data_IF_907234339479
#
_entry.id   IF_907234339479
#
_cell.length_a   1.000
_cell.length_b   1.000
_cell.length_c   1.000
_cell.angle_alpha   90.00
_cell.angle_beta   90.00
_cell.angle_gamma   90.00
#
_symmetry.space_group_name_H-M   'P 1'
#
loop_
_entity.id
_entity.type
_entity.pdbx_description
1 polymer ?
#
# COMPACT_ATOMS: atom_id res chain seq x y z
N UNK A 1 -2.54 15.83 19.02
CA UNK A 1 -2.46 14.24 18.52
C UNK A 1 -2.67 14.37 17.16
N UNK A 2 -3.11 15.09 16.43
CA UNK A 2 -2.86 14.39 14.57
C UNK A 2 -1.53 14.65 14.54
N UNK A 3 -0.66 15.79 14.98
CA UNK A 3 1.10 16.08 14.57
C UNK A 3 1.77 15.31 15.16
N UNK A 4 1.33 14.44 16.19
CA UNK A 4 1.92 12.82 16.37
C UNK A 4 1.82 11.59 16.15
N UNK A 5 1.16 11.59 15.13
CA UNK A 5 0.90 10.15 14.59
C UNK A 5 1.07 10.04 12.95
N UNK A 6 0.81 11.31 12.29
CA UNK A 6 1.55 10.34 10.93
C UNK A 6 1.50 11.94 10.14
N UNK A 7 2.20 11.98 9.10
CA UNK A 7 2.66 12.95 7.91
C UNK A 7 1.88 14.34 7.88
N UNK A 8 0.41 13.81 7.59
CA UNK A 8 -0.99 14.79 7.44
C UNK A 8 -0.84 15.53 8.36
N UNK A 9 -0.52 15.29 9.83
CA UNK A 9 -0.68 16.35 10.86
C UNK A 9 0.25 17.51 10.44
N UNK A 10 1.41 17.92 9.79
CA UNK A 10 2.47 18.35 9.06
C UNK A 10 1.33 19.87 8.37
N UNK A 11 0.44 19.60 7.98
CA UNK A 11 -0.88 20.33 7.30
C UNK A 11 -1.47 21.43 8.30
N UNK A 12 -1.86 20.63 9.36
CA UNK A 12 -2.85 21.20 10.54
C UNK A 12 -2.54 22.44 10.74
N UNK A 13 -1.26 23.00 11.12
CA UNK A 13 -1.08 24.54 11.51
C UNK A 13 -2.17 25.20 10.20
N UNK A 14 -1.29 25.04 8.89
CA UNK A 14 -1.94 25.57 7.89
C UNK A 14 -3.89 25.65 7.33
N UNK A 15 -4.13 24.45 7.93
CA UNK A 15 -5.24 23.96 7.97
C UNK A 15 -6.27 25.08 8.81
N UNK A 16 -5.96 25.10 9.95
CA UNK A 16 -6.18 26.11 11.60
C UNK A 16 -6.30 27.51 10.70
N UNK A 17 -5.26 27.90 9.85
CA UNK A 17 -4.91 29.21 9.39
C UNK A 17 -5.59 29.73 8.78
N UNK A 18 -6.43 29.15 8.08
CA UNK A 18 -7.38 29.02 6.29
C UNK A 18 -9.11 29.36 7.42
N UNK A 19 -8.71 28.10 8.07
CA UNK A 19 -10.14 27.86 8.83
C UNK A 19 -10.36 29.29 9.69
N UNK A 20 -9.31 30.05 9.96
CA UNK A 20 -9.77 30.92 10.65
C UNK A 20 -10.13 32.45 9.92
N UNK A 21 -9.09 32.42 8.64
CA UNK A 21 -9.27 33.44 7.97
C UNK A 21 -10.95 33.28 7.70
N UNK A 22 -11.72 32.14 7.40
CA UNK A 22 -12.91 31.58 6.62
C UNK A 22 -14.26 32.11 7.57
N UNK A 23 -13.71 32.53 9.12
CA UNK A 23 -14.79 33.01 10.05
C UNK A 23 -14.56 34.53 10.13
N UNK A 24 -13.44 34.96 9.45
CA UNK A 24 -13.09 36.50 9.99
C UNK A 24 -13.18 37.08 8.85
N UNK A 25 -13.07 36.84 7.56
CA UNK A 25 -13.37 37.11 6.57
C UNK A 25 -14.56 38.33 6.62
N UNK A 26 -14.14 39.64 6.44
CA UNK A 26 -15.20 40.87 6.56
C UNK A 26 -14.69 41.46 5.09
N UNK A 27 -15.69 42.07 4.63
CA UNK A 27 -15.89 42.64 3.34
C UNK A 27 -15.03 44.03 3.54
N UNK A 28 -14.99 44.49 5.20
CA UNK A 28 -14.47 46.08 5.48
C UNK A 28 -13.03 45.98 5.36
N UNK A 29 -12.24 44.55 6.26
CA UNK A 29 -11.16 44.97 6.56
C UNK A 29 -10.07 44.14 5.32
N UNK A 30 -8.76 44.86 5.09
CA UNK A 30 -7.78 44.24 4.29
C UNK A 30 -7.26 42.68 4.57
N UNK A 31 -7.25 41.83 3.83
CA UNK A 31 -6.42 40.73 4.21
C UNK A 31 -5.37 40.37 4.72
N UNK A 32 -4.57 41.06 4.88
CA UNK A 32 -3.06 41.16 5.83
C UNK A 32 -3.49 41.54 6.98
N UNK A 33 -4.61 42.68 7.24
CA UNK A 33 -4.60 43.08 8.87
C UNK A 33 -5.77 41.99 9.66
N UNK A 34 -6.44 40.99 8.67
CA UNK A 34 -6.97 40.15 8.96
C UNK A 34 -6.58 38.88 9.44
N UNK A 35 -4.99 38.79 8.40
CA UNK A 35 -4.00 37.75 9.14
C UNK A 35 -3.32 37.96 10.26
N UNK A 36 -2.91 39.37 10.16
CA UNK A 36 -1.95 39.78 11.52
C UNK A 36 -2.56 39.51 12.30
N UNK A 37 -4.01 39.78 12.50
CA UNK A 37 -5.05 39.66 14.29
C UNK A 37 -5.34 38.64 14.55
N UNK A 38 -5.23 37.27 13.55
CA UNK A 38 -5.24 35.97 13.41
C UNK A 38 -3.85 35.17 14.52
N UNK A 39 -2.72 35.67 13.75
CA UNK A 39 -1.57 35.05 14.26
C UNK A 39 -1.51 36.00 15.42
N UNK A 40 -1.68 37.12 15.46
CA UNK A 40 -1.26 38.09 17.45
C UNK A 40 -2.39 37.00 18.25
N UNK A 41 -3.40 36.85 18.06
CA UNK A 41 -4.58 36.02 19.05
C UNK A 41 -4.06 34.91 19.30
N UNK A 42 -3.72 34.10 17.83
CA UNK A 42 -3.44 32.71 18.59
C UNK A 42 -1.82 32.14 18.40
N UNK A 43 -0.45 33.30 19.08
CA UNK A 43 0.91 33.28 18.80
C UNK A 43 1.01 32.22 19.66
N UNK A 44 0.55 32.06 20.57
CA UNK A 44 1.01 30.94 21.75
C UNK A 44 0.23 29.59 21.17
N UNK A 45 -0.62 29.17 20.26
CA UNK A 45 -1.18 27.81 19.83
C UNK A 45 -0.24 27.41 18.48
N UNK A 46 0.47 28.65 17.74
CA UNK A 46 0.90 28.19 16.74
C UNK A 46 2.34 28.15 17.48
N UNK A 47 2.97 29.04 17.79
CA UNK A 47 4.11 28.22 18.67
C UNK A 47 4.18 27.23 19.25
N UNK A 48 3.37 26.25 19.85
CA UNK A 48 3.13 25.21 20.52
C UNK A 48 2.95 24.03 19.45
N UNK A 49 2.25 24.51 18.26
CA UNK A 49 2.35 23.80 17.31
C UNK A 49 3.61 23.61 16.28
N UNK A 50 3.97 24.43 16.46
CA UNK A 50 5.56 24.29 15.63
C UNK A 50 7.09 23.67 16.56
N UNK A 51 6.69 24.05 17.42
CA UNK A 51 7.73 23.04 18.72
C UNK A 51 7.54 21.29 18.98
N UNK A 52 5.62 21.15 18.85
CA UNK A 52 5.80 19.80 18.71
C UNK A 52 5.84 19.02 16.85
N UNK A 53 5.43 19.71 16.23
CA UNK A 53 6.61 19.92 14.56
C UNK A 53 7.65 19.04 14.46
N UNK A 54 8.40 20.33 15.47
CA UNK A 54 9.99 19.87 15.22
C UNK A 54 10.23 18.69 16.20
N UNK A 55 9.43 18.44 17.06
CA UNK A 55 10.03 17.38 17.94
C UNK A 55 10.01 15.95 17.43
N UNK A 56 8.55 16.24 16.90
CA UNK A 56 8.31 14.86 16.06
C UNK A 56 9.17 14.47 14.43
N UNK A 57 9.79 15.94 14.27
CA UNK A 57 10.84 15.68 13.06
C UNK A 57 11.87 15.06 13.55
N UNK A 58 12.16 15.65 14.70
CA UNK A 58 13.43 15.01 15.42
C UNK A 58 13.68 13.79 15.74
N UNK A 59 12.03 13.34 16.36
CA UNK A 59 12.00 11.56 16.95
C UNK A 59 11.97 11.04 15.87
N UNK A 60 11.59 11.33 14.26
CA UNK A 60 11.25 10.61 13.10
C UNK A 60 12.85 10.51 12.45
N UNK A 61 13.75 11.34 12.61
CA UNK A 61 14.66 11.95 11.69
C UNK A 61 15.68 10.70 12.82
N UNK A 62 15.54 10.49 14.02
CA UNK A 62 16.03 9.82 15.14
C UNK A 62 16.46 8.51 14.83
N UNK A 63 14.81 8.28 14.30
CA UNK A 63 14.37 6.52 14.28
C UNK A 63 14.32 6.04 12.89
N UNK A 64 14.12 7.07 11.96
CA UNK A 64 14.04 6.11 10.27
C UNK A 64 15.07 6.95 9.65
N UNK A 65 16.40 7.54 10.21
CA UNK A 65 17.47 8.32 9.43
C UNK A 65 16.82 9.31 8.41
N UNK A 66 16.19 9.11 8.07
CA UNK A 66 15.34 10.21 6.88
C UNK A 66 14.16 10.50 7.01
N UNK A 67 13.75 11.78 6.42
CA UNK A 67 12.68 12.58 6.58
C UNK A 67 11.36 11.96 5.43
N UNK A 68 11.88 11.10 4.29
CA UNK A 68 11.52 10.81 3.03
C UNK A 68 12.15 9.75 2.74
N UNK A 69 10.97 8.96 2.12
CA UNK A 69 11.70 7.73 1.30
C UNK A 69 12.46 7.82 0.13
N UNK A 70 12.34 8.84 -0.51
CA UNK A 70 13.27 9.10 -1.61
C UNK A 70 14.02 10.90 -1.18
N UNK A 71 15.17 10.99 -2.00
CA UNK A 71 15.78 12.09 -1.75
C UNK A 71 14.92 12.95 -2.68
N UNK A 72 15.01 14.41 -2.38
CA UNK A 72 14.30 15.95 -3.07
C UNK A 72 15.96 15.50 -3.96
N UNK A 73 16.21 15.46 -5.21
CA UNK A 73 17.07 15.53 -5.83
C UNK A 73 16.52 16.38 -7.73
N UNK A 74 17.50 17.27 -7.78
CA UNK A 74 16.84 18.08 -9.14
C UNK A 74 16.32 17.55 -10.25
N UNK A 75 16.67 16.35 -10.63
CA UNK A 75 15.91 15.06 -11.52
C UNK A 75 14.62 15.12 -10.90
N UNK A 76 14.38 14.70 -9.56
CA UNK A 76 12.71 14.37 -9.76
C UNK A 76 12.34 15.85 -9.96
N UNK A 77 12.60 17.04 -9.38
CA UNK A 77 11.87 18.18 -10.03
C UNK A 77 11.78 18.39 -11.49
N UNK A 78 12.75 17.95 -12.22
CA UNK A 78 12.60 18.20 -13.92
C UNK A 78 11.58 16.97 -14.41
N UNK A 79 11.86 15.58 -13.63
CA UNK A 79 11.44 14.54 -14.26
C UNK A 79 9.89 14.59 -14.13
N UNK A 80 9.31 15.03 -12.80
CA UNK A 80 8.21 14.71 -12.07
C UNK A 80 7.50 15.78 -11.97
N UNK A 81 7.58 17.32 -11.61
CA UNK A 81 6.85 18.26 -11.70
C UNK A 81 7.14 18.92 -13.01
N UNK A 82 7.92 19.06 -14.17
CA UNK A 82 7.91 19.90 -15.33
C UNK A 82 7.99 19.03 -16.65
N UNK A 83 8.63 18.08 -16.74
CA UNK A 83 8.48 16.98 -17.79
C UNK A 83 7.10 15.90 -17.40
N UNK A 84 6.52 15.74 -16.81
CA UNK A 84 5.67 14.73 -16.20
C UNK A 84 4.36 15.23 -16.28
N UNK A 85 4.41 16.51 -15.44
CA UNK A 85 3.48 17.70 -15.02
C UNK A 85 2.52 16.60 -13.82
N UNK A 86 2.91 15.56 -13.02
CA UNK A 86 2.57 14.85 -11.89
C UNK A 86 1.77 15.44 -11.29
N UNK A 87 1.86 16.47 -10.52
CA UNK A 87 1.13 16.76 -9.76
C UNK A 87 0.10 17.92 -9.78
N UNK A 88 -0.11 17.87 -11.74
CA UNK A 88 -1.81 18.39 -11.97
C UNK A 88 -2.65 17.40 -12.32
N UNK A 89 -1.79 16.23 -13.00
CA UNK A 89 -2.89 15.16 -13.20
C UNK A 89 -3.00 14.77 -11.97
N UNK A 90 -2.20 14.42 -10.80
CA UNK A 90 -2.70 14.07 -9.54
C UNK A 90 -3.97 15.14 -8.57
N UNK A 91 -4.04 16.08 -8.98
CA UNK A 91 -4.98 17.15 -8.39
C UNK A 91 -5.86 17.21 -9.47
N UNK A 92 -5.98 16.56 -10.74
CA UNK A 92 -7.03 16.49 -11.87
C UNK A 92 -7.83 15.13 -11.26
N UNK A 93 -7.12 13.75 -10.68
CA UNK A 93 -7.67 12.66 -10.46
C UNK A 93 -8.28 13.32 -9.25
N UNK A 94 -8.10 13.89 -8.03
CA UNK A 94 -8.91 14.03 -6.63
C UNK A 94 -9.57 15.04 -6.77
N UNK A 95 -9.88 16.11 -7.94
CA UNK A 95 -11.04 17.01 -7.75
C UNK A 95 -11.96 16.03 -8.58
N UNK A 96 -11.91 15.36 -9.84
CA UNK A 96 -12.66 14.49 -10.59
C UNK A 96 -13.42 13.29 -9.34
N UNK A 97 -12.63 12.71 -8.67
CA UNK A 97 -12.85 11.64 -7.59
C UNK A 97 -13.73 13.01 -6.53
N UNK A 98 -13.59 14.47 -6.17
CA UNK A 98 -14.40 14.76 -5.31
C UNK A 98 -16.12 15.01 -5.59
N UNK A 99 -15.74 15.26 -7.30
CA UNK A 99 -17.27 15.42 -8.12
C UNK A 99 -18.25 13.96 -8.66
N UNK A 100 -17.29 13.13 -8.66
CA UNK A 100 -17.53 12.12 -9.27
C UNK A 100 -16.94 10.36 -8.80
N UNK A 101 -16.92 10.79 -7.55
CA UNK A 101 -16.58 9.06 -6.63
C UNK A 101 -16.68 8.30 -6.90
N UNK A 102 -17.77 7.78 -8.06
CA UNK A 102 -18.28 6.25 -8.72
C UNK A 102 -18.07 6.11 -10.01
N UNK A 103 -16.90 7.01 -10.50
CA UNK A 103 -16.19 6.57 -12.25
C UNK A 103 -15.09 5.78 -11.93
N UNK A 104 -14.25 5.53 -11.06
CA UNK A 104 -13.05 4.65 -10.82
C UNK A 104 -12.70 4.72 -9.19
N UNK A 105 -13.87 3.71 -8.96
CA UNK A 105 -13.36 3.12 -7.55
C UNK A 105 -12.22 1.55 -7.62
N UNK A 106 -10.74 2.30 -7.45
CA UNK A 106 -9.87 0.87 -7.48
C UNK A 106 -9.37 1.40 -6.01
N UNK A 107 -8.32 0.29 -5.61
CA UNK A 107 -7.39 0.83 -4.63
C UNK A 107 -6.13 1.25 -5.27
N UNK A 108 -5.92 0.91 -6.89
CA UNK A 108 -4.62 1.04 -7.16
C UNK A 108 -5.34 2.15 -8.54
N UNK A 109 -4.09 3.03 -8.60
CA UNK A 109 -4.62 3.74 -9.72
C UNK A 109 -3.11 3.83 -10.35
N UNK A 110 -2.49 3.15 -11.48
CA UNK A 110 -1.15 2.90 -11.56
C UNK A 110 -0.66 4.31 -12.83
N UNK A 111 0.34 5.06 -12.31
CA UNK A 111 1.08 5.81 -12.64
C UNK A 111 1.68 5.94 -14.40
N UNK A 112 1.34 4.31 -14.52
CA UNK A 112 2.31 4.08 -15.95
C UNK A 112 0.66 4.57 -17.15
N UNK A 113 -0.67 4.00 -16.06
CA UNK A 113 -1.75 4.11 -17.24
C UNK A 113 -2.23 5.68 -17.13
N UNK A 114 -1.10 6.72 -16.47
CA UNK A 114 -2.43 8.19 -17.46
C UNK A 114 -1.32 8.56 -18.62
N UNK A 115 -0.96 8.03 -19.54
CA UNK A 115 0.09 8.32 -20.51
C UNK A 115 0.43 9.45 -20.35
N UNK A 116 1.63 10.41 -19.51
CA UNK A 116 1.70 11.31 -18.86
C UNK A 116 2.22 12.37 -20.44
N UNK A 117 2.94 11.40 -21.34
CA UNK A 117 3.92 12.02 -22.16
C UNK A 117 2.82 12.47 -23.30
N UNK A 118 1.61 12.16 -23.05
CA UNK A 118 0.70 12.27 -24.41
C UNK A 118 0.44 14.17 -24.45
N UNK A 119 0.95 14.50 -25.66
CA UNK A 119 0.39 16.18 -25.81
C UNK A 119 -1.11 16.91 -25.25
N UNK A 120 -1.68 15.75 -25.66
CA UNK A 120 -3.57 16.35 -25.66
C UNK A 120 -3.53 16.09 -24.00
N UNK A 121 -3.33 15.04 -23.31
CA UNK A 121 -3.15 15.14 -22.52
C UNK A 121 -3.01 16.17 -21.20
N UNK A 122 -1.70 16.68 -21.51
CA UNK A 122 -1.28 17.85 -20.75
C UNK A 122 -2.17 18.90 -20.95
N UNK A 123 -2.18 19.01 -22.06
CA UNK A 123 -3.12 20.81 -22.49
C UNK A 123 -4.57 20.80 -21.70
N UNK A 124 -5.04 19.57 -21.85
CA UNK A 124 -6.08 19.07 -20.89
C UNK A 124 -6.32 19.68 -19.51
N UNK A 125 -5.01 18.41 -19.18
CA UNK A 125 -4.63 18.89 -17.72
C UNK A 125 -4.00 20.43 -17.05
N UNK A 126 -3.83 21.08 -18.10
CA UNK A 126 -3.47 22.70 -17.74
C UNK A 126 -4.55 23.58 -17.59
N UNK A 127 -5.27 23.17 -18.89
CA UNK A 127 -6.12 24.05 -19.09
C UNK A 127 -7.73 23.58 -17.63
N UNK A 128 -7.27 22.89 -17.48
CA UNK A 128 -8.37 22.48 -15.95
C UNK A 128 -7.55 23.05 -15.19
N UNK A 129 -6.36 22.80 -14.59
CA UNK A 129 -5.56 23.46 -13.97
C UNK A 129 -5.81 25.09 -13.61
N UNK A 130 -6.11 25.81 -15.25
CA UNK A 130 -5.90 26.73 -15.02
C UNK A 130 -7.37 27.47 -14.75
N UNK A 131 -8.61 26.75 -15.21
CA UNK A 131 -9.59 26.43 -14.49
C UNK A 131 -9.80 26.84 -13.56
N UNK A 132 -9.47 25.88 -12.86
CA UNK A 132 -9.43 25.55 -10.85
C UNK A 132 -9.23 27.25 -10.61
N UNK A 133 -7.74 27.24 -11.02
CA UNK A 133 -6.96 28.69 -10.41
C UNK A 133 -7.94 29.95 -10.44
N UNK A 134 -8.28 30.42 -11.65
CA UNK A 134 -9.32 31.10 -12.03
C UNK A 134 -10.75 30.90 -11.40
N UNK A 135 -11.27 30.19 -10.84
CA UNK A 135 -11.90 30.23 -10.17
C UNK A 135 -11.97 30.81 -8.48
N UNK A 136 -10.69 30.25 -8.10
CA UNK A 136 -10.43 30.36 -7.02
C UNK A 136 -9.65 31.51 -6.72
N UNK A 137 -9.46 32.34 -8.00
CA UNK A 137 -8.86 33.70 -7.86
C UNK A 137 -10.27 34.94 -8.07
N UNK A 138 -11.05 34.26 -8.68
CA UNK A 138 -12.35 35.10 -8.59
C UNK A 138 -12.97 34.92 -7.45
N UNK A 139 -13.04 34.01 -6.51
CA UNK A 139 -14.05 33.79 -5.40
C UNK A 139 -12.99 34.51 -4.33
N UNK A 140 -11.68 34.27 -4.32
CA UNK A 140 -11.37 35.09 -3.05
C UNK A 140 -11.25 36.66 -3.44
N UNK A 141 -10.86 37.12 -4.50
CA UNK A 141 -11.85 38.90 -4.87
C UNK A 141 -12.84 39.00 -4.55
N UNK A 142 -13.95 38.16 -4.64
CA UNK A 142 -15.04 38.16 -3.90
C UNK A 142 -15.88 37.62 -2.21
N UNK A 143 -13.99 38.15 -1.66
CA UNK A 143 -13.96 37.40 -0.30
C UNK A 143 -15.24 36.47 0.14
N UNK A 144 -15.47 35.56 -0.71
CA UNK A 144 -16.31 34.28 -0.09
C UNK A 144 -16.09 33.53 1.02
N UNK A 145 -17.07 33.55 1.57
CA UNK A 145 -16.37 32.10 2.42
C UNK A 145 -16.24 30.62 2.09
N UNK A 146 -16.71 30.16 1.36
CA UNK A 146 -16.69 28.97 0.23
C UNK A 146 -15.51 28.41 -0.37
N UNK A 147 -15.07 29.55 -0.36
CA UNK A 147 -13.46 29.51 -1.06
C UNK A 147 -12.55 29.17 -0.29
N UNK A 148 -12.41 29.73 0.81
CA UNK A 148 -11.42 29.04 2.29
C UNK A 148 -11.85 27.74 2.70
N UNK A 149 -13.15 27.19 2.15
CA UNK A 149 -13.28 25.57 3.02
C UNK A 149 -12.96 25.02 1.29
N UNK A 150 -12.60 25.14 0.11
CA UNK A 150 -12.34 24.77 -0.98
C UNK A 150 -10.73 24.29 -0.96
N UNK A 151 -9.89 25.70 -0.59
CA UNK A 151 -9.09 25.89 -0.48
C UNK A 151 -8.25 25.08 1.12
N UNK A 152 -9.10 24.74 1.89
CA UNK A 152 -8.70 24.20 2.91
C UNK A 152 -8.72 22.22 2.68
N UNK A 153 -9.63 22.43 1.71
CA UNK A 153 -9.93 20.78 1.01
C UNK A 153 -9.00 20.39 -0.46
N UNK A 154 -8.57 21.52 -0.75
CA UNK A 154 -6.96 21.60 -1.60
C UNK A 154 -5.85 21.31 -0.46
N UNK A 155 -6.05 22.22 0.60
CA UNK A 155 -4.16 21.91 1.52
C UNK A 155 -4.57 20.61 1.84
N UNK A 156 -5.74 19.66 2.33
CA UNK A 156 -5.42 18.81 2.40
C UNK A 156 -4.77 17.46 1.83
N UNK A 157 -4.76 17.79 0.73
CA UNK A 157 -3.76 16.78 -0.32
C UNK A 157 -3.01 17.55 -1.31
N UNK A 158 -2.05 18.59 -0.23
CA UNK A 158 -0.84 19.32 -1.35
C UNK A 158 0.21 17.79 -0.79
N UNK A 159 0.19 16.91 0.01
CA UNK A 159 1.47 15.91 0.50
C UNK A 159 1.21 15.31 -0.53
N UNK A 160 -0.18 14.85 -1.07
CA UNK A 160 -0.56 13.72 -1.82
C UNK A 160 -0.50 13.66 -2.99
N UNK A 161 -0.10 14.66 -3.71
CA UNK A 161 0.23 15.74 -5.59
C UNK A 161 1.45 15.45 -6.10
N UNK A 162 2.43 14.92 -5.33
CA UNK A 162 3.85 14.73 -5.79
C UNK A 162 4.72 15.86 -6.01
N UNK A 163 4.08 16.77 -5.53
CA UNK A 163 4.94 18.23 -5.21
C UNK A 163 6.32 17.83 -3.86
N UNK A 164 5.82 16.51 -3.12
CA UNK A 164 6.91 16.28 -2.21
C UNK A 164 6.83 14.79 -2.39
N UNK A 165 7.86 13.95 -2.54
CA UNK A 165 8.48 12.64 -3.48
C UNK A 165 7.76 11.94 -1.98
N UNK A 166 6.73 11.51 -1.62
CA UNK A 166 6.23 10.40 -1.10
C UNK A 166 5.67 9.28 -1.93
N UNK A 167 5.95 8.39 -1.49
CA UNK A 167 6.34 6.65 -2.24
C UNK A 167 4.66 6.11 -1.88
N UNK A 168 4.09 6.59 -3.12
CA UNK A 168 2.45 6.23 -2.99
C UNK A 168 2.52 4.75 -3.87
N UNK A 169 3.26 3.85 -3.62
CA UNK A 169 3.76 2.88 -4.31
C UNK A 169 3.38 2.99 -5.94
N UNK A 170 4.02 3.64 -6.73
CA UNK A 170 3.55 4.35 -8.05
C UNK A 170 2.38 4.34 -8.71
N UNK A 171 1.35 4.78 -7.57
CA UNK A 171 -0.12 5.35 -7.40
C UNK A 171 -0.20 6.74 -8.14
N UNK A 172 -1.11 7.17 -8.57
CA UNK A 172 -1.33 8.77 -9.17
C UNK A 172 -1.50 9.34 -7.77
N UNK A 173 -2.28 8.54 -7.18
CA UNK A 173 -3.43 9.17 -5.61
C UNK A 173 -3.68 7.45 -5.11
N UNK A 174 -4.41 7.71 -3.89
CA UNK A 174 -5.47 6.99 -3.67
C UNK A 174 -6.53 7.65 -2.48
N UNK A 175 -7.71 7.13 -2.68
CA UNK A 175 -9.67 8.10 -2.29
C UNK A 175 -8.53 8.31 -0.50
N UNK A 176 -8.13 7.40 -0.07
CA UNK A 176 -8.00 7.44 1.93
C UNK A 176 -7.41 8.52 1.86
N UNK A 177 -6.67 9.40 1.06
CA UNK A 177 -6.11 10.79 1.57
C UNK A 177 -7.30 11.86 1.62
N UNK A 178 -8.35 11.47 0.58
CA UNK A 178 -9.41 12.65 0.16
C UNK A 178 -10.50 13.06 1.36
N UNK A 179 -10.35 11.77 2.63
CA UNK A 179 -11.27 12.11 3.63
C UNK A 179 -11.55 12.95 4.07
N UNK A 180 -10.33 13.91 4.27
CA UNK A 180 -10.95 15.11 5.09
C UNK A 180 -10.73 16.36 4.36
N UNK A 181 -10.51 16.31 3.07
CA UNK A 181 -11.01 17.32 1.89
C UNK A 181 -11.82 17.49 1.28
N UNK A 182 -12.85 16.10 1.80
CA UNK A 182 -14.12 15.46 1.59
C UNK A 182 -15.33 16.36 2.08
N UNK A 183 -14.66 16.23 3.62
CA UNK A 183 -15.55 16.80 4.61
C UNK A 183 -15.63 18.51 4.49
N UNK A 184 -14.35 19.23 4.39
CA UNK A 184 -14.51 20.70 4.50
C UNK A 184 -15.17 20.96 2.71
N UNK A 185 -15.16 20.10 1.57
CA UNK A 185 -16.23 20.14 0.74
C UNK A 185 -17.68 20.03 0.86
N UNK A 186 -18.04 19.27 1.78
CA UNK A 186 -19.22 18.69 2.40
C UNK A 186 -19.87 19.81 3.08
N UNK A 187 -19.41 20.29 4.07
CA UNK A 187 -19.50 21.35 5.02
C UNK A 187 -19.29 23.10 3.89
N UNK A 188 -18.76 23.04 2.79
CA UNK A 188 -18.92 24.43 1.73
C UNK A 188 -20.03 23.62 0.91
N UNK A 189 -20.64 22.99 0.33
CA UNK A 189 -21.63 22.50 -0.18
C UNK A 189 -23.15 22.89 0.89
N UNK A 190 -22.89 22.55 2.00
CA UNK A 190 -24.44 22.97 2.72
C UNK A 190 -24.01 24.83 3.03
N UNK A 191 -22.47 25.25 3.33
CA UNK A 191 -22.77 26.44 3.56
C UNK A 191 -23.14 27.48 1.84
N UNK A 192 -23.12 27.08 0.84
CA UNK A 192 -23.40 27.46 -0.28
C UNK A 192 -24.70 28.51 -0.56
N UNK A 193 -24.90 29.70 -0.70
CA UNK A 193 -25.76 30.68 -0.87
C UNK A 193 -26.84 30.25 -1.82
N UNK A 194 -27.74 28.64 -2.29
CA UNK A 194 -28.68 28.64 -3.31
C UNK A 194 -29.42 29.16 -3.54
N UNK A 195 -29.99 29.75 -2.52
CA UNK A 195 -31.62 31.01 -2.84
C UNK A 195 -30.78 31.94 -3.62
N UNK A 196 -29.63 32.72 -2.90
CA UNK A 196 -28.89 34.16 -3.90
C UNK A 196 -28.60 33.39 -5.43
N UNK A 197 -27.64 32.57 -5.96
CA UNK A 197 -27.37 31.74 -6.79
C UNK A 197 -28.81 31.48 -8.01
N UNK A 198 -29.64 30.63 -7.21
CA UNK A 198 -31.07 30.42 -7.73
C UNK A 198 -31.58 32.07 -7.90
N UNK A 199 -31.63 32.90 -7.58
CA UNK A 199 -31.98 34.47 -8.14
C UNK A 199 -31.37 34.58 -8.97
N UNK A 200 -30.06 35.11 -9.13
CA UNK A 200 -28.80 35.30 -10.08
C UNK A 200 -29.41 34.84 -11.38
N UNK A 201 -29.91 32.60 -11.35
CA UNK A 201 -29.90 32.57 -12.50
C UNK A 201 -31.80 32.47 -12.61
N UNK A 202 -32.35 33.36 -12.14
CA UNK A 202 -33.79 33.65 -12.12
C UNK A 202 -34.28 31.90 -12.66
N UNK A 203 -33.89 31.10 -11.50
CA UNK A 203 -34.63 29.79 -11.04
C UNK A 203 -35.72 29.83 -10.05
N UNK A 204 -37.09 29.49 -9.94
CA UNK A 204 -37.79 29.50 -8.98
C UNK A 204 -37.80 28.75 -8.13
N UNK A 205 -37.76 29.09 -6.93
CA UNK A 205 -37.44 28.06 -5.42
C UNK A 205 -38.00 27.29 -5.25
N UNK A 206 -38.88 26.45 -5.89
CA UNK A 206 -39.74 25.13 -6.20
C UNK A 206 -38.79 24.60 -6.77
N UNK A 207 -38.18 25.00 -7.78
CA UNK A 207 -37.30 24.41 -8.65
C UNK A 207 -35.70 23.80 -8.38
N UNK A 208 -35.39 24.84 -7.50
CA UNK A 208 -34.36 24.53 -6.42
C UNK A 208 -34.93 23.28 -5.86
N UNK A 209 -35.44 23.37 -5.22
CA UNK A 209 -36.01 22.55 -4.19
C UNK A 209 -35.59 20.95 -4.96
N UNK A 210 -36.57 21.08 -6.09
CA UNK A 210 -36.79 19.69 -6.92
C UNK A 210 -35.19 18.92 -7.21
N UNK A 211 -34.26 19.89 -8.15
CA UNK A 211 -33.17 20.03 -8.14
C UNK A 211 -32.28 19.22 -6.76
N UNK A 212 -32.29 20.10 -5.85
CA UNK A 212 -31.01 19.66 -4.66
C UNK A 212 -31.72 17.97 -4.31
N UNK A 213 -33.32 17.58 -4.02
CA UNK A 213 -33.75 16.61 -3.53
C UNK A 213 -33.19 15.49 -4.58
N UNK A 214 -33.54 15.90 -6.25
CA UNK A 214 -33.10 15.11 -7.01
C UNK A 214 -31.86 14.45 -7.05
N UNK A 215 -31.16 15.79 -6.93
CA UNK A 215 -29.51 15.28 -7.19
C UNK A 215 -29.62 14.52 -5.64
N UNK A 216 -29.37 14.86 -4.33
CA UNK A 216 -29.62 13.88 -3.47
C UNK A 216 -30.11 12.29 -3.64
N UNK A 217 -31.18 12.15 -4.26
CA UNK A 217 -31.65 10.60 -4.70
C UNK A 217 -30.93 9.98 -5.07
N UNK A 218 -30.18 11.06 -6.70
CA UNK A 218 -29.72 10.18 -7.58
C UNK A 218 -28.45 9.78 -6.85
N UNK A 219 -27.82 10.98 -5.79
CA UNK A 219 -26.41 10.42 -5.58
C UNK A 219 -26.67 9.56 -4.37
N UNK A 220 -27.52 9.56 -3.96
CA UNK A 220 -27.45 8.11 -2.87
C UNK A 220 -27.98 6.79 -3.39
N UNK A 221 -28.54 6.70 -4.32
CA UNK A 221 -28.62 6.01 -5.84
C UNK A 221 -27.55 5.06 -6.05
N UNK A 222 -26.89 5.72 -6.44
CA UNK A 222 -25.55 5.88 -7.12
C UNK A 222 -24.41 5.19 -5.77
N UNK A 223 -24.33 6.05 -4.69
CA UNK A 223 -23.49 5.34 -3.63
C UNK A 223 -23.78 4.15 -3.52
N UNK A 224 -25.79 3.25 -2.91
CA UNK A 224 -25.76 2.06 -2.56
C UNK A 224 -25.43 0.87 -4.02
N UNK A 225 -25.58 1.32 -5.42
CA UNK A 225 -24.88 0.70 -6.12
C UNK A 225 -23.32 -0.05 -6.05
N UNK A 226 -23.00 1.09 -6.24
CA UNK A 226 -21.76 1.45 -5.89
C UNK A 226 -20.74 0.67 -4.41
N UNK A 227 -21.51 0.55 -3.80
CA UNK A 227 -21.00 -0.15 -2.36
C UNK A 227 -21.29 -1.68 -2.46
N UNK A 228 -22.91 -2.06 -3.54
CA UNK A 228 -23.58 -3.30 -3.38
C UNK A 228 -22.08 -4.03 -4.85
N UNK A 229 -21.33 -3.22 -5.43
CA UNK A 229 -20.70 -3.81 -6.28
C UNK A 229 -19.50 -3.85 -6.07
N UNK A 230 -18.72 -3.04 -5.25
CA UNK A 230 -17.37 -3.07 -4.85
C UNK A 230 -17.44 -4.04 -3.52
N UNK A 231 -18.47 -4.01 -2.72
CA UNK A 231 -17.76 -4.40 -1.44
C UNK A 231 -17.68 -6.44 -1.64
N UNK A 232 -17.90 -6.76 -2.86
CA UNK A 232 -17.90 -8.33 -2.82
C UNK A 232 -16.60 -8.80 -3.14
N UNK A 233 -15.54 -7.79 -3.80
CA UNK A 233 -14.43 -7.84 -3.79
C UNK A 233 -13.65 -7.84 -2.75
N UNK A 234 -13.83 -7.04 -1.60
CA UNK A 234 -13.08 -7.05 -0.56
C UNK A 234 -13.41 -8.19 0.07
N UNK A 235 -14.32 -9.18 0.23
CA UNK A 235 -14.53 -9.92 0.62
C UNK A 235 -13.30 -11.30 1.19
N UNK A 236 -12.20 -11.40 0.29
CA UNK A 236 -11.00 -12.05 -0.16
C UNK A 236 -9.86 -11.33 -0.44
N UNK A 237 -8.92 -11.36 -0.06
CA UNK A 237 -7.74 -11.24 -1.08
C UNK A 237 -7.40 -11.47 -2.24
N UNK A 238 -7.83 -12.80 -2.61
CA UNK A 238 -7.78 -12.89 -4.16
C UNK A 238 -8.94 -13.00 -4.63
N UNK A 239 -10.27 -12.46 -4.25
CA UNK A 239 -11.09 -11.30 -5.04
C UNK A 239 -11.04 -10.08 -5.42
N UNK A 240 -10.12 -9.34 -4.16
CA UNK A 240 -9.92 -8.09 -4.30
C UNK A 240 -8.40 -7.97 -5.33
N UNK A 241 -7.05 -9.13 -5.49
CA UNK A 241 -6.60 -8.97 -6.09
C UNK A 241 -7.17 -9.56 -7.83
N UNK A 242 -7.53 -9.86 -7.99
CA UNK A 242 -8.33 -10.81 -8.69
C UNK A 242 -9.05 -10.06 -9.99
N UNK A 243 -9.79 -8.87 -9.27
CA UNK A 243 -10.44 -7.97 -9.35
C UNK A 243 -9.18 -6.59 -10.34
N UNK A 244 -8.44 -6.51 -9.45
CA UNK A 244 -7.18 -5.38 -9.43
C UNK A 244 -6.52 -5.84 -10.79
N UNK A 245 -6.22 -6.93 -10.88
CA UNK A 245 -5.65 -7.91 -12.09
C UNK A 245 -6.28 -7.62 -13.72
N UNK A 246 -7.92 -8.03 -13.26
CA UNK A 246 -8.53 -7.66 -14.42
C UNK A 246 -8.55 -6.28 -15.10
N UNK A 247 -7.98 -5.10 -14.13
CA UNK A 247 -8.35 -3.80 -14.11
C UNK A 247 -7.05 -3.06 -15.05
N UNK A 248 -6.08 -3.68 -14.03
CA UNK A 248 -4.77 -2.92 -14.28
C UNK A 248 -3.76 -4.50 -14.77
N UNK A 249 -3.86 -5.70 -15.71
CA UNK A 249 -2.83 -6.63 -16.06
C UNK A 249 -1.84 -6.19 -16.14
N UNK A 250 -1.03 -5.15 -16.52
CA UNK A 250 0.60 -4.63 -17.07
C UNK A 250 1.02 -4.57 -15.34
N UNK A 251 0.10 -3.89 -14.55
CA UNK A 251 0.83 -3.73 -13.57
C UNK A 251 1.47 -4.71 -12.75
N UNK A 252 3.47 -4.54 -12.41
CA UNK A 252 3.39 -5.73 -11.32
C UNK A 252 2.89 -6.04 -10.11
N UNK A 253 2.19 -5.10 -9.75
CA UNK A 253 2.04 -5.11 -8.08
C UNK A 253 0.86 -5.97 -8.11
N UNK A 254 0.13 -5.43 -8.61
CA UNK A 254 -1.60 -5.88 -9.48
C UNK A 254 -1.19 -7.47 -9.78
N UNK A 255 -0.62 -7.99 -10.59
CA UNK A 255 -0.41 -9.39 -11.02
C UNK A 255 0.80 -10.26 -10.02
N UNK A 256 1.61 -9.53 -9.32
CA UNK A 256 2.25 -10.21 -7.94
C UNK A 256 1.27 -10.76 -7.04
N UNK A 257 0.28 -9.84 -6.51
CA UNK A 257 -0.75 -9.91 -5.54
C UNK A 257 -1.67 -10.93 -6.12
N UNK A 258 -1.97 -10.95 -6.75
CA UNK A 258 -2.89 -11.95 -7.88
C UNK A 258 -2.85 -13.18 -7.62
N UNK A 259 -1.07 -13.35 -8.00
CA UNK A 259 -0.68 -14.93 -8.16
C UNK A 259 -0.36 -15.44 -6.75
N UNK A 260 -0.28 -14.23 -5.66
CA UNK A 260 -0.11 -14.62 -4.40
C UNK A 260 -1.43 -14.88 -3.37
N UNK A 261 -2.21 -14.34 -4.17
CA UNK A 261 -4.03 -14.06 -3.30
C UNK A 261 -4.16 -15.81 -3.75
N UNK A 262 -3.70 -16.07 -5.07
CA UNK A 262 -4.17 -17.15 -5.33
C UNK A 262 -3.32 -19.01 -4.75
N UNK A 263 -2.30 -18.26 -4.71
CA UNK A 263 -1.56 -19.47 -3.79
C UNK A 263 -2.23 -19.40 -2.55
N UNK A 264 -2.35 -18.58 -1.64
CA UNK A 264 -3.02 -18.72 -0.44
C UNK A 264 -4.21 -19.73 -0.50
N UNK A 265 -4.91 -19.50 -1.69
CA UNK A 265 -6.29 -20.40 -1.38
C UNK A 265 -5.83 -21.67 -2.67
N UNK A 266 -4.92 -22.37 -2.53
CA UNK A 266 -4.65 -23.59 -3.07
C UNK A 266 -4.70 -23.68 -4.39
N UNK A 267 -4.65 -22.54 -5.30
CA UNK A 267 -4.94 -22.45 -6.73
C UNK A 267 -3.65 -22.70 -7.74
N UNK A 268 -2.77 -23.58 -7.32
CA UNK A 268 -1.54 -23.69 -8.11
C UNK A 268 -1.52 -23.81 -9.32
N UNK A 269 -2.71 -24.71 -9.88
CA UNK A 269 -2.76 -25.17 -11.03
C UNK A 269 -3.14 -23.53 -11.96
N UNK A 270 -3.93 -22.62 -11.62
CA UNK A 270 -4.07 -21.64 -12.26
C UNK A 270 -2.79 -20.60 -12.22
N UNK A 271 -1.85 -20.50 -10.93
CA UNK A 271 -0.46 -20.13 -11.18
C UNK A 271 0.24 -20.44 -11.77
N UNK A 272 0.71 -21.81 -11.92
CA UNK A 272 1.62 -22.38 -12.93
C UNK A 272 1.07 -21.92 -14.71
N UNK A 273 -0.50 -22.41 -14.46
CA UNK A 273 -1.01 -22.14 -16.09
C UNK A 273 -0.38 -20.43 -16.68
N UNK A 274 -0.97 -19.42 -15.84
CA UNK A 274 -0.50 -18.15 -15.89
C UNK A 274 0.69 -17.83 -16.25
N UNK A 275 2.00 -18.82 -15.58
CA UNK A 275 3.64 -18.23 -15.38
C UNK A 275 3.44 -19.30 -17.04
N UNK A 276 3.55 -19.98 -17.04
CA UNK A 276 3.79 -20.52 -18.37
C UNK A 276 3.43 -19.83 -19.58
N UNK A 277 1.98 -19.61 -19.74
CA UNK A 277 1.55 -18.86 -20.66
C UNK A 277 2.27 -17.39 -20.66
N UNK A 278 2.64 -16.65 -19.88
CA UNK A 278 3.46 -15.40 -19.77
C UNK A 278 4.57 -15.79 -20.33
N UNK A 279 5.11 -17.02 -19.70
CA UNK A 279 7.16 -17.16 -20.35
C UNK A 279 6.42 -17.41 -22.21
N UNK A 280 5.45 -17.95 -22.19
CA UNK A 280 5.61 -18.11 -23.45
C UNK A 280 5.27 -17.09 -24.26
N UNK A 281 4.60 -16.26 -23.81
CA UNK A 281 4.34 -14.62 -24.57
C UNK A 281 4.91 -13.25 -24.34
N UNK A 282 6.07 -13.48 -23.45
CA UNK A 282 7.28 -12.32 -22.81
C UNK A 282 8.78 -12.87 -22.51
N UNK A 283 8.62 -13.97 -22.53
CA UNK A 283 10.35 -14.57 -22.86
C UNK A 283 10.44 -14.99 -21.40
N UNK A 284 10.53 -14.06 -20.43
CA UNK A 284 10.55 -14.04 -18.82
C UNK A 284 9.66 -13.93 -17.96
N UNK A 285 9.77 -14.56 -15.98
CA UNK A 285 9.10 -13.71 -15.63
C UNK A 285 9.56 -12.73 -15.12
N UNK A 286 8.99 -11.99 -14.27
CA UNK A 286 10.02 -11.09 -12.97
C UNK A 286 10.10 -11.94 -12.05
N UNK A 287 11.26 -11.27 -11.15
CA UNK A 287 11.91 -12.07 -9.95
C UNK A 287 10.96 -12.43 -9.01
N UNK A 288 9.91 -11.29 -8.52
CA UNK A 288 8.81 -11.51 -7.46
C UNK A 288 8.09 -12.58 -8.66
N UNK A 289 7.74 -12.61 -9.90
CA UNK A 289 5.89 -13.61 -10.42
C UNK A 289 7.28 -14.92 -10.12
N UNK A 290 8.37 -15.45 -10.51
CA UNK A 290 8.66 -16.04 -10.52
C UNK A 290 9.16 -16.86 -9.10
N UNK A 291 9.09 -16.61 -7.82
CA UNK A 291 8.94 -16.90 -6.44
C UNK A 291 8.04 -17.35 -6.29
N UNK A 292 7.26 -16.96 -6.79
CA UNK A 292 5.23 -17.26 -6.60
C UNK A 292 5.10 -19.03 -7.24
N UNK A 293 5.84 -18.75 -8.92
CA UNK A 293 5.79 -19.46 -9.59
C UNK A 293 6.19 -20.84 -9.18
N UNK A 294 7.63 -20.88 -8.08
CA UNK A 294 8.60 -21.87 -8.14
C UNK A 294 8.05 -22.39 -6.54
N UNK A 295 7.34 -21.89 -5.97
CA UNK A 295 6.54 -21.47 -5.01
C UNK A 295 5.14 -22.48 -5.13
N UNK A 296 4.32 -22.20 -6.41
CA UNK A 296 3.64 -23.09 -6.42
C UNK A 296 4.10 -24.97 -7.98
N UNK A 297 4.77 -24.76 -8.17
CA UNK A 297 5.08 -25.53 -8.69
C UNK A 297 6.04 -26.78 -7.32
N UNK A 298 6.36 -26.12 -6.36
CA UNK A 298 6.84 -27.05 -4.98
C UNK A 298 5.66 -27.71 -4.54
N UNK A 299 4.59 -26.92 -4.56
CA UNK A 299 2.85 -27.20 -3.68
C UNK A 299 2.10 -28.31 -4.17
N UNK A 300 2.68 -28.58 -5.57
CA UNK A 300 2.34 -29.79 -6.52
C UNK A 300 3.19 -30.77 -6.97
N UNK A 301 4.25 -30.92 -6.03
CA UNK A 301 5.51 -31.54 -6.03
C UNK A 301 6.30 -31.61 -7.27
N UNK A 302 6.46 -30.52 -8.08
CA UNK A 302 7.28 -30.20 -9.63
C UNK A 302 8.29 -30.20 -9.04
N UNK A 303 9.54 -30.91 -9.10
CA UNK A 303 11.09 -30.73 -8.93
C UNK A 303 11.31 -29.66 -9.64
N UNK A 304 10.88 -29.10 -10.50
CA UNK A 304 11.61 -27.94 -11.49
C UNK A 304 11.55 -26.85 -10.34
N UNK A 305 10.95 -26.24 -9.43
CA UNK A 305 10.48 -25.59 -8.62
C UNK A 305 11.82 -24.97 -8.19
N UNK A 306 13.22 -26.51 -7.91
CA UNK A 306 14.25 -26.10 -7.17
C UNK A 306 14.94 -25.02 -8.01
N UNK A 307 15.00 -25.35 -9.58
CA UNK A 307 15.62 -24.58 -10.40
C UNK A 307 15.52 -22.73 -10.33
N UNK A 308 13.73 -22.78 -10.79
CA UNK A 308 13.69 -21.40 -10.17
C UNK A 308 13.68 -20.85 -8.91
N UNK A 309 13.82 -21.66 -7.45
CA UNK A 309 13.92 -20.96 -6.66
C UNK A 309 15.75 -20.49 -6.66
N UNK A 310 16.54 -21.37 -7.39
CA UNK A 310 17.77 -21.17 -7.34
C UNK A 310 18.23 -19.66 -8.45
N UNK A 311 17.45 -19.80 -9.73
CA UNK A 311 17.31 -18.72 -10.18
C UNK A 311 17.26 -17.26 -9.37
N UNK A 312 16.21 -17.42 -8.88
CA UNK A 312 15.41 -16.28 -8.17
C UNK A 312 16.85 -16.01 -6.96
N UNK A 313 17.05 -16.81 -6.23
CA UNK A 313 18.06 -16.59 -5.44
C UNK A 313 19.48 -16.20 -5.71
N UNK A 314 19.63 -16.30 -6.64
CA UNK A 314 21.22 -15.79 -7.96
C UNK A 314 20.79 -14.29 -8.42
N UNK A 315 19.53 -14.28 -8.84
CA UNK A 315 19.56 -13.05 -8.97
C UNK A 315 19.41 -12.14 -7.69
N UNK A 316 19.01 -12.37 -6.79
CA UNK A 316 18.97 -11.40 -5.61
C UNK A 316 20.67 -11.06 -5.13
N UNK A 317 20.45 -9.68 -4.77
CA UNK A 317 21.57 -9.49 -4.22
C UNK A 317 21.75 -9.84 -2.32
N UNK A 318 23.05 -10.29 -2.21
CA UNK A 318 23.12 -10.77 -0.66
C UNK A 318 23.69 -9.75 0.03
N UNK A 319 22.27 -9.13 0.73
CA UNK A 319 22.28 -8.02 1.43
C UNK A 319 23.15 -9.05 2.77
N UNK A 320 22.34 -10.05 3.00
CA UNK A 320 23.18 -10.84 4.63
C UNK A 320 24.47 -11.16 4.43
N UNK A 321 25.35 -10.77 3.29
CA UNK A 321 26.82 -11.23 4.06
C UNK A 321 27.20 -9.48 3.64
N UNK A 322 26.88 -8.10 3.55
CA UNK A 322 26.95 -7.10 3.89
C UNK A 322 26.36 -6.49 5.00
N UNK A 323 25.55 -7.31 5.58
CA UNK A 323 24.90 -6.35 6.85
C UNK A 323 23.65 -5.25 6.29
N UNK A 324 23.67 -5.43 5.13
CA UNK A 324 23.23 -3.80 4.74
C UNK A 324 21.58 -4.42 4.55
N UNK A 325 20.78 -4.01 6.03
CA UNK A 325 19.52 -4.09 6.02
C UNK A 325 18.77 -2.78 5.62
N UNK A 326 19.56 -1.94 5.13
CA UNK A 326 18.84 -0.83 4.73
C UNK A 326 18.36 -1.25 2.91
N UNK A 327 19.51 -1.97 2.55
CA UNK A 327 19.23 -2.17 1.00
C UNK A 327 18.35 -3.09 0.79
N UNK A 328 18.49 -3.56 1.73
CA UNK A 328 17.23 -5.10 1.70
C UNK A 328 15.66 -4.58 1.81
N UNK A 329 15.62 -3.47 2.46
CA UNK A 329 14.45 -2.73 2.67
C UNK A 329 14.02 -1.73 2.00
N UNK A 330 14.78 -1.75 0.82
CA UNK A 330 14.33 -0.05 0.07
C UNK A 330 14.87 -1.45 -1.31
N UNK A 331 14.91 -2.39 -1.52
CA UNK A 331 14.96 -3.28 -3.07
C UNK A 331 13.91 -3.58 -3.70
N UNK A 332 13.75 -4.13 -5.03
CA UNK A 332 12.57 -3.66 -5.59
C UNK A 332 11.32 -5.33 -5.03
N UNK A 333 12.13 -6.34 -4.55
CA UNK A 333 11.65 -7.51 -3.55
C UNK A 333 11.57 -6.80 -1.81
N UNK A 334 10.77 -6.97 -1.45
CA UNK A 334 10.96 -6.65 0.20
C UNK A 334 11.47 -7.73 1.33
N UNK A 335 11.93 -7.36 2.06
CA UNK A 335 12.43 -8.18 2.44
C UNK A 335 11.73 -9.60 3.09
N UNK A 336 10.75 -9.33 3.17
CA UNK A 336 9.61 -10.27 3.74
C UNK A 336 9.60 -11.24 2.72
N UNK A 337 9.66 -10.88 1.35
CA UNK A 337 9.50 -11.98 0.07
C UNK A 337 10.71 -12.14 -0.25
N UNK A 338 11.62 -11.83 0.06
CA UNK A 338 13.20 -12.00 -0.07
C UNK A 338 13.64 -13.50 1.12
N UNK A 339 13.21 -13.00 2.33
CA UNK A 339 12.80 -14.14 3.51
C UNK A 339 12.05 -15.10 3.09
N UNK A 340 11.09 -15.39 2.74
CA UNK A 340 10.07 -16.05 2.12
C UNK A 340 11.16 -17.25 0.73
N UNK A 341 11.45 -16.31 0.20
CA UNK A 341 11.99 -17.52 -0.58
C UNK A 341 12.76 -18.07 -0.71
N UNK A 342 14.15 -17.51 0.77
CA UNK A 342 14.96 -18.39 1.35
C UNK A 342 14.71 -19.93 1.52
N UNK A 343 13.52 -19.45 2.44
CA UNK A 343 12.99 -20.65 3.33
C UNK A 343 11.98 -21.30 2.34
N UNK A 344 11.26 -20.68 1.73
CA UNK A 344 10.22 -21.90 0.56
C UNK A 344 11.65 -22.71 -0.48
N UNK A 345 12.64 -22.35 -0.40
CA UNK A 345 13.87 -22.81 -0.67
C UNK A 345 14.49 -23.85 0.29
N UNK A 346 14.28 -23.82 1.31
CA UNK A 346 14.82 -24.77 2.08
C UNK A 346 13.98 -25.75 2.19
N UNK A 347 12.46 -25.45 1.97
CA UNK A 347 11.48 -26.66 2.01
C UNK A 347 11.62 -27.44 1.38
N UNK A 348 11.88 -26.71 -0.62
CA UNK A 348 11.68 -27.30 -1.82
C UNK A 348 13.18 -28.61 -1.54
N UNK A 349 14.53 -27.80 -1.18
CA UNK A 349 15.70 -28.97 -0.54
C UNK A 349 15.35 -30.36 0.26
N UNK A 350 14.79 -29.71 1.20
CA UNK A 350 14.20 -31.22 1.80
C UNK A 350 13.08 -32.01 1.56
N UNK A 351 12.16 -31.40 0.45
CA UNK A 351 11.24 -32.01 0.46
C UNK A 351 11.55 -32.65 -1.42
N UNK A 352 12.61 -32.85 -2.08
CA UNK A 352 13.19 -32.97 -3.68
C UNK A 352 14.39 -33.88 -2.92
N UNK A 353 15.57 -33.36 -2.46
CA UNK A 353 16.41 -33.66 -2.19
C UNK A 353 17.50 -34.08 -0.84
N UNK A 354 16.39 -34.00 -0.06
CA UNK A 354 16.20 -34.68 1.46
C UNK A 354 17.47 -33.82 2.32
N UNK A 355 18.10 -32.72 1.51
CA UNK A 355 19.41 -32.10 2.03
C UNK A 355 18.56 -31.16 3.00
N UNK A 356 18.83 -31.53 4.16
CA UNK A 356 18.17 -31.06 5.60
C UNK A 356 19.34 -30.06 6.02
N UNK A 357 20.64 -30.16 5.93
CA UNK A 357 22.09 -29.28 6.03
C UNK A 357 21.55 -27.89 5.35
N UNK A 358 21.61 -27.78 3.81
CA UNK A 358 21.41 -26.87 3.17
C UNK A 358 19.70 -26.14 3.60
N UNK A 359 19.04 -26.92 3.61
CA UNK A 359 17.39 -26.29 4.10
C UNK A 359 18.05 -25.67 5.54
N UNK A 360 18.80 -26.29 6.59
CA UNK A 360 18.67 -25.46 8.15
C UNK A 360 19.94 -23.75 7.65
N UNK A 361 20.94 -24.23 6.87
CA UNK A 361 21.80 -22.93 6.48
C UNK A 361 20.96 -21.56 5.69
N UNK A 362 20.39 -22.15 4.71
CA UNK A 362 18.82 -21.10 3.84
C UNK A 362 18.19 -20.94 5.34
N UNK A 363 17.30 -21.09 6.00
CA UNK A 363 16.44 -20.98 6.74
C UNK A 363 16.99 -20.21 7.91
N UNK A 364 18.70 -20.15 8.04
CA UNK A 364 19.10 -18.61 8.85
C UNK A 364 19.42 -17.92 8.04
N UNK A 365 19.30 -17.28 6.33
CA UNK A 365 19.46 -16.47 5.82
C UNK A 365 18.10 -16.21 5.87
N UNK A 366 17.11 -16.95 6.11
CA UNK A 366 15.96 -16.37 5.41
C UNK A 366 15.20 -15.69 7.25
N UNK A 367 15.70 -16.02 8.05
CA UNK A 367 15.32 -15.11 9.61
C UNK A 367 16.32 -13.74 9.13
N UNK A 368 17.73 -13.43 8.56
CA UNK A 368 18.26 -12.35 8.80
C UNK A 368 17.04 -11.39 8.16
N UNK A 369 16.60 -11.76 6.90
CA UNK A 369 15.51 -10.35 6.26
C UNK A 369 14.23 -10.44 7.24
N UNK A 370 13.86 -11.28 7.89
CA UNK A 370 12.56 -11.04 8.38
C UNK A 370 12.24 -10.48 10.05
N UNK A 371 11.42 -9.65 9.97
CA UNK A 371 10.48 -9.17 11.35
C UNK A 371 10.78 -9.97 13.00
N UNK A 372 10.98 -10.03 14.09
CA UNK A 372 9.90 -10.84 14.87
C UNK A 372 8.98 -11.39 14.74
N UNK A 373 7.98 -10.87 14.11
CA UNK A 373 6.41 -11.23 13.94
C UNK A 373 6.40 -11.74 12.59
N UNK A 374 7.09 -11.90 12.11
CA UNK A 374 7.63 -12.90 10.50
C UNK A 374 8.30 -13.84 10.67
N UNK A 375 8.81 -14.23 11.45
CA UNK A 375 10.02 -15.35 11.86
C UNK A 375 9.20 -16.95 12.42
N UNK A 376 8.09 -16.60 12.67
CA UNK A 376 7.08 -18.03 13.21
C UNK A 376 7.07 -18.86 12.42
N UNK A 377 7.09 -18.82 10.93
CA UNK A 377 6.88 -19.79 9.76
C UNK A 377 8.21 -20.27 9.56
N UNK A 378 9.25 -19.43 9.79
CA UNK A 378 10.81 -20.09 9.57
C UNK A 378 11.08 -20.76 10.61
N UNK A 379 10.86 -20.71 11.61
CA UNK A 379 10.92 -21.18 13.30
C UNK A 379 10.52 -22.88 12.75
N UNK A 380 9.47 -22.78 12.97
CA UNK A 380 8.95 -23.97 13.08
C UNK A 380 9.08 -24.94 11.58
N UNK A 381 9.45 -24.74 10.35
CA UNK A 381 10.31 -25.00 9.44
C UNK A 381 11.28 -25.94 9.87
N UNK A 382 12.48 -24.73 10.28
CA UNK A 382 13.59 -24.98 11.06
C UNK A 382 13.41 -26.27 12.44
N UNK A 383 12.76 -26.19 12.82
CA UNK A 383 12.60 -27.12 13.72
C UNK A 383 12.20 -28.54 13.78
N UNK A 384 11.78 -28.67 12.17
CA UNK A 384 10.99 -29.63 11.25
C UNK A 384 12.94 -30.10 10.71
N UNK A 385 13.68 -29.07 10.57
CA UNK A 385 14.74 -29.50 9.71
C UNK A 385 16.15 -29.78 10.80
N UNK A 386 16.08 -29.65 11.77
CA UNK A 386 16.81 -29.82 13.22
C UNK A 386 16.71 -31.30 13.91
N UNK A 387 15.35 -31.51 13.69
CA UNK A 387 14.19 -32.87 13.75
C UNK A 387 15.27 -34.02 13.01
N UNK A 388 15.25 -33.67 11.64
CA UNK A 388 15.47 -34.67 10.44
C UNK A 388 16.59 -34.96 10.48
N UNK A 389 17.77 -33.86 10.78
CA UNK A 389 19.14 -33.60 11.27
C UNK A 389 19.81 -34.85 12.61
N UNK A 390 18.76 -35.31 13.52
CA UNK A 390 18.97 -35.48 14.73
C UNK A 390 18.97 -34.87 16.17
N UNK A 391 18.80 -33.64 15.69
CA UNK A 391 19.38 -32.48 16.99
C UNK A 391 17.67 -32.59 17.28
N UNK A 392 17.45 -33.25 18.41
CA UNK A 392 15.59 -33.66 18.56
C UNK A 392 15.73 -32.45 19.84
N UNK A 393 16.56 -32.24 21.00
CA UNK A 393 16.02 -31.08 21.92
C UNK A 393 16.32 -29.58 21.51
N UNK A 394 17.12 -29.54 20.32
CA UNK A 394 16.67 -27.82 19.98
C UNK A 394 15.56 -28.03 18.50
N UNK A 395 15.09 -29.17 18.35
CA UNK A 395 14.20 -29.07 17.95
C UNK A 395 13.18 -28.74 18.63
N UNK A 396 12.67 -29.75 19.33
CA UNK A 396 11.74 -29.50 20.63
C UNK A 396 11.47 -28.40 20.64
N UNK A 397 12.63 -27.74 21.37
CA UNK A 397 12.87 -26.18 21.91
C UNK A 397 12.31 -25.26 21.15
N UNK A 398 13.15 -25.47 20.04
CA UNK A 398 12.13 -24.32 19.30
C UNK A 398 11.21 -23.84 18.36
N UNK A 399 10.45 -25.67 18.43
CA UNK A 399 8.72 -25.94 18.28
C UNK A 399 7.62 -25.28 19.81
N UNK A 400 8.26 -25.38 21.13
CA UNK A 400 7.52 -25.40 21.92
C UNK A 400 7.59 -23.65 22.08
N UNK A 401 9.11 -22.84 22.00
CA UNK A 401 8.96 -21.72 22.02
C UNK A 401 7.81 -21.10 21.05
N UNK A 402 7.95 -21.37 20.17
CA UNK A 402 6.60 -20.90 18.75
C UNK A 402 5.05 -21.71 19.38
N UNK A 403 4.87 -22.47 19.80
CA UNK A 403 3.37 -22.96 20.68
C UNK A 403 3.18 -22.23 21.23
N UNK A 404 4.05 -21.60 22.47
CA UNK A 404 3.87 -20.67 23.66
C UNK A 404 2.86 -19.01 23.21
N UNK A 405 3.46 -19.04 21.40
CA UNK A 405 2.71 -18.27 21.41
C UNK A 405 1.78 -17.92 20.84
N UNK A 406 0.92 -16.97 20.94
CA UNK A 406 -0.60 -16.61 20.31
C UNK A 406 -0.77 -15.94 18.87
N UNK A 407 -0.70 -17.12 17.84
CA UNK A 407 -0.30 -16.62 16.32
C UNK A 407 -2.00 -16.86 15.50
N UNK A 408 -2.21 -16.21 15.04
CA UNK A 408 -3.33 -17.23 14.05
C UNK A 408 -2.90 -18.06 12.85
N UNK A 409 -1.63 -18.27 12.77
CA UNK A 409 -1.01 -18.85 11.31
C UNK A 409 -0.79 -20.10 12.40
N UNK A 410 -0.54 -20.67 13.45
CA UNK A 410 0.12 -21.43 14.32
C UNK A 410 -0.94 -23.13 13.79
N UNK A 411 -2.00 -23.25 13.64
CA UNK A 411 -2.53 -24.69 13.16
C UNK A 411 -1.64 -24.75 11.78
N UNK A 412 -1.75 -24.15 10.97
CA UNK A 412 -1.39 -23.84 9.48
C UNK A 412 0.58 -24.58 9.12
N UNK A 413 0.95 -23.47 10.44
CA UNK A 413 2.58 -23.58 10.14
C UNK A 413 2.91 -24.73 11.11
N UNK A 414 1.76 -25.39 12.18
CA UNK A 414 2.36 -26.91 12.24
C UNK A 414 2.53 -28.08 11.62
N UNK A 415 0.93 -27.72 10.89
CA UNK A 415 0.38 -29.10 9.98
C UNK A 415 1.65 -28.95 9.16
N UNK A 416 2.14 -27.90 8.58
CA UNK A 416 3.22 -27.55 7.56
C UNK A 416 4.33 -28.22 8.01
N UNK A 417 5.13 -27.93 9.43
CA UNK A 417 6.07 -28.87 9.58
C UNK A 417 5.99 -29.94 9.32
N UNK A 418 4.72 -30.60 10.31
CA UNK A 418 4.32 -32.10 9.82
C UNK A 418 4.89 -32.75 8.65
N UNK A 419 4.26 -31.71 7.96
CA UNK A 419 3.89 -32.59 6.54
C UNK A 419 5.58 -32.62 5.76
N UNK A 420 6.24 -31.79 6.14
CA UNK A 420 7.82 -31.33 5.76
C UNK A 420 8.88 -32.92 6.53
N UNK A 421 8.67 -32.87 7.58
CA UNK A 421 9.21 -34.73 7.95
C UNK A 421 8.42 -35.58 7.50
N UNK A 422 7.01 -35.53 7.33
CA UNK A 422 7.08 -37.05 6.92
C UNK A 422 6.89 -36.69 5.36
N UNK A 423 7.22 -36.52 4.72
CA UNK A 423 7.25 -36.24 2.92
C UNK A 423 9.14 -36.62 3.36
N UNK A 424 10.18 -36.35 3.91
CA UNK A 424 11.42 -36.62 4.10
C UNK A 424 11.08 -38.34 4.56
N UNK A 425 10.19 -38.94 5.22
CA UNK A 425 10.23 -39.74 5.47
C UNK A 425 9.73 -40.87 4.86
N UNK A 426 9.16 -40.24 3.86
CA UNK A 426 8.07 -41.37 2.66
C UNK A 426 9.28 -41.68 2.11
N UNK A 427 10.38 -40.24 1.00
CA UNK A 427 10.98 -40.38 0.08
C UNK A 427 12.35 -41.34 0.65
N UNK A 428 12.87 -41.17 1.75
CA UNK A 428 13.67 -41.93 2.48
C UNK A 428 13.33 -43.61 2.72
N UNK A 429 11.66 -43.89 2.55
CA UNK A 429 11.70 -45.26 2.63
C UNK A 429 11.51 -45.73 4.31
N UNK A 430 11.21 -44.77 5.07
CA UNK A 430 11.12 -44.59 6.55
C UNK A 430 11.75 -45.31 7.60
N UNK A 431 13.03 -45.68 6.96
CA UNK A 431 14.32 -46.68 7.72
C UNK A 431 15.20 -45.62 8.60
N UNK A 432 14.69 -44.43 8.59
CA UNK A 432 15.83 -43.38 9.17
C UNK A 432 15.43 -43.59 10.92
N UNK A 433 16.29 -42.74 11.10
CA UNK A 433 16.56 -42.84 12.56
C UNK A 433 15.38 -41.66 13.07
N UNK A 434 14.98 -40.48 12.20
CA UNK A 434 14.04 -39.42 12.87
C UNK A 434 12.81 -40.20 12.30
N UNK A 435 12.36 -41.13 11.04
CA UNK A 435 11.02 -41.34 11.14
C UNK A 435 10.38 -42.48 11.78
N UNK A 436 11.80 -43.24 12.37
CA UNK A 436 11.03 -44.22 13.18
C UNK A 436 10.98 -43.70 14.68
N UNK A 437 11.17 -42.39 15.07
CA UNK A 437 11.02 -41.74 16.32
C UNK A 437 9.87 -40.95 15.83
N UNK A 438 9.66 -39.60 14.21
CA UNK A 438 8.64 -39.68 14.19
C UNK A 438 7.20 -40.40 15.07
N UNK A 439 7.37 -42.20 14.18
CA UNK A 439 5.97 -42.64 14.24
C UNK A 439 6.05 -42.79 16.04
N UNK A 440 7.12 -43.10 17.06
CA UNK A 440 6.76 -43.68 18.27
C UNK A 440 6.42 -42.44 19.45
N UNK A 441 7.03 -41.32 19.10
CA UNK A 441 7.48 -40.38 20.51
C UNK A 441 7.59 -39.19 20.05
N UNK A 442 6.87 -38.70 18.48
CA UNK A 442 7.40 -37.03 18.02
C UNK A 442 6.13 -36.35 18.81
N UNK A 443 6.59 -35.12 19.11
CA UNK A 443 5.50 -33.88 19.84
C UNK A 443 4.85 -32.86 18.20
N UNK A 444 5.50 -33.57 17.11
CA UNK A 444 4.96 -33.06 15.96
C UNK A 444 3.25 -33.44 15.52
N UNK A 445 3.52 -34.97 16.12
CA UNK A 445 2.31 -35.66 15.80
C UNK A 445 0.62 -35.59 16.91
N UNK A 446 1.20 -35.08 18.05
CA UNK A 446 -0.11 -35.13 18.50
C UNK A 446 -0.10 -33.29 18.88
#
# INVERSE_FOLDING_TARGET
>A
MALLSKELGVVFPILLLVFSLMLEVDFKDSYIFTLKKIINRNIIIITILIIFFLFYMFLRISAMHSVYHQAINENYFYEVIFKDLTPLYALKFYISQFFLPFYNITPLHPIAEFNLNNIINKTIVLLFFLGVLSLISYFIIKKSRLVWLFVAALITIILVIHIIPLTIANNLGHERFMTLGIAFGCIGVVFMPYARVAERLKIKPKIVNIILISVFVVWSLLAIITVKSVTPFWRTDFQLWSWMYKMHPNDPLSRYSYLYGAMSYQQYDLVIKYCEDYIKKHGALSVADQSVYASALMNVRNKDSIGYFQGVIYALPKFHEKNDRFGANSFLMTSLQMGGVYNNYANALVLFNGDAKAALENSKIAEWYLTYDQMQPVFYYRAAYLYILGNYDEAYHLYDLQENKNSMRKTVDRYSTYQIINTYCNESGGKSEPCIKLKSESRFVK
#
